data_IF_028886504237
#
_entry.id   IF_028886504237
#
_cell.length_a   1.000
_cell.length_b   1.000
_cell.length_c   1.000
_cell.angle_alpha   90.00
_cell.angle_beta   90.00
_cell.angle_gamma   90.00
#
_symmetry.space_group_name_H-M   'P 1'
#
loop_
_entity.id
_entity.type
_entity.pdbx_description
1 polymer ?
#
# COMPACT_ATOMS: atom_id res chain seq x y z
N UNK A 1 -21.11 2.34 -4.26
CA UNK A 1 -19.95 1.54 -3.84
C UNK A 1 -20.05 -0.04 -3.49
N UNK A 2 -19.31 -0.59 -4.37
CA UNK A 2 -19.59 -1.82 -4.44
C UNK A 2 -18.92 -2.85 -3.89
N UNK A 3 -19.61 -3.50 -2.60
CA UNK A 3 -18.74 -3.98 -1.09
C UNK A 3 -18.50 -4.95 -1.38
N UNK A 4 -17.35 -5.58 -1.13
CA UNK A 4 -16.98 -6.74 -1.17
C UNK A 4 -17.27 -7.43 -0.08
N UNK A 5 -18.11 -8.99 0.19
CA UNK A 5 -18.86 -9.29 1.05
C UNK A 5 -18.09 -9.91 2.20
N UNK A 6 -16.84 -9.99 1.80
CA UNK A 6 -15.76 -9.91 3.38
C UNK A 6 -15.57 -8.18 4.22
N UNK A 7 -16.01 -7.25 3.71
CA UNK A 7 -16.15 -5.86 4.84
C UNK A 7 -17.73 -5.89 5.04
N UNK A 8 -18.09 -6.63 5.99
CA UNK A 8 -19.35 -6.16 6.27
C UNK A 8 -19.43 -4.60 7.05
N UNK A 9 -18.94 -4.08 7.35
CA UNK A 9 -18.43 -2.73 7.89
C UNK A 9 -17.39 -1.75 6.99
N UNK A 10 -18.36 -0.77 6.48
CA UNK A 10 -17.10 -0.02 6.03
C UNK A 10 -16.41 1.05 7.60
N UNK A 11 -15.16 0.47 7.73
CA UNK A 11 -14.46 1.04 8.75
C UNK A 11 -13.68 1.98 7.74
N UNK A 12 -14.57 3.68 7.92
CA UNK A 12 -14.28 4.59 7.34
C UNK A 12 -13.25 5.35 8.53
N UNK A 13 -12.22 5.31 8.14
CA UNK A 13 -11.03 6.48 8.90
C UNK A 13 -10.90 7.48 8.65
N UNK A 14 -11.33 8.39 9.47
CA UNK A 14 -11.36 10.03 9.62
C UNK A 14 -9.69 10.21 9.74
N UNK A 15 -9.25 10.42 8.79
CA UNK A 15 -8.01 10.88 8.32
C UNK A 15 -7.76 11.85 8.83
N UNK A 16 -8.13 13.22 9.30
CA UNK A 16 -7.94 14.41 10.01
C UNK A 16 -7.91 13.62 11.31
N UNK A 17 -7.82 12.87 11.99
CA UNK A 17 -7.99 12.65 13.69
C UNK A 17 -6.36 11.75 13.65
N UNK A 18 -5.90 11.72 12.34
CA UNK A 18 -4.44 11.27 12.37
C UNK A 18 -3.52 12.20 13.11
N UNK A 19 -2.99 11.68 14.18
CA UNK A 19 -1.85 13.08 14.37
C UNK A 19 0.04 12.68 13.97
N UNK A 20 -0.10 11.39 13.68
CA UNK A 20 1.43 10.96 12.58
C UNK A 20 0.66 10.29 11.20
N UNK A 21 0.52 10.85 10.48
CA UNK A 21 0.22 10.12 8.75
C UNK A 21 1.85 9.08 8.87
N UNK A 22 2.62 9.51 8.53
CA UNK A 22 3.91 8.60 8.39
C UNK A 22 3.66 7.26 9.08
N UNK A 23 3.56 7.09 10.46
CA UNK A 23 3.36 6.13 11.41
C UNK A 23 2.36 5.70 11.02
N UNK A 24 0.91 6.12 10.76
CA UNK A 24 0.08 5.39 10.65
C UNK A 24 -0.15 4.82 9.58
N UNK A 25 0.53 4.83 8.33
CA UNK A 25 0.80 4.70 6.72
C UNK A 25 1.91 3.10 7.09
N UNK A 26 2.69 3.59 7.74
CA UNK A 26 3.81 2.38 7.97
C UNK A 26 3.31 1.12 8.65
N UNK A 27 2.24 1.31 9.67
CA UNK A 27 1.25 0.40 10.57
C UNK A 27 0.29 -0.08 9.72
N UNK A 28 -0.29 0.16 9.21
CA UNK A 28 -1.52 -0.11 8.40
C UNK A 28 -0.68 -0.94 6.98
N UNK A 29 0.20 -0.24 6.74
CA UNK A 29 1.17 -1.56 5.70
C UNK A 29 1.76 -2.67 6.24
N UNK A 30 2.52 -2.60 7.47
CA UNK A 30 2.85 -3.54 8.37
C UNK A 30 1.77 -4.79 9.18
N UNK A 31 0.84 -4.00 9.29
CA UNK A 31 -0.25 -4.87 9.37
C UNK A 31 -1.00 -5.63 7.99
N UNK A 32 -0.86 -5.34 7.06
CA UNK A 32 -1.27 -6.11 5.61
C UNK A 32 -0.44 -6.66 5.20
N UNK A 33 0.77 -6.31 5.38
CA UNK A 33 1.73 -7.43 4.11
C UNK A 33 1.93 -8.51 4.70
N UNK A 34 1.61 -9.38 5.79
CA UNK A 34 1.19 -11.15 6.22
C UNK A 34 0.11 -11.37 5.35
N UNK A 35 -0.94 -10.47 5.14
CA UNK A 35 -2.00 -11.50 4.13
C UNK A 35 -1.89 -10.98 3.10
N UNK A 36 -1.20 -9.95 2.22
CA UNK A 36 -0.81 -9.94 1.38
C UNK A 36 0.12 -11.02 0.92
N UNK A 37 1.25 -11.55 1.04
CA UNK A 37 2.07 -12.89 1.17
C UNK A 37 1.27 -13.70 1.28
N UNK A 38 0.26 -14.22 2.30
CA UNK A 38 -0.13 -15.53 2.13
C UNK A 38 -0.79 -15.82 1.14
N UNK A 39 -1.68 -14.42 0.16
CA UNK A 39 -2.68 -14.48 -0.77
C UNK A 39 -1.64 -15.09 -1.76
N UNK A 40 -0.07 -14.58 -2.23
CA UNK A 40 0.67 -14.71 -3.06
C UNK A 40 1.37 -16.19 -2.86
N UNK A 41 1.90 -17.05 -1.37
CA UNK A 41 2.25 -18.27 -1.18
C UNK A 41 0.84 -18.90 -1.86
N UNK A 42 -0.41 -18.53 -1.17
CA UNK A 42 -1.79 -19.57 -1.54
C UNK A 42 -1.88 -19.66 -3.56
N UNK A 43 -1.17 -19.11 -3.93
CA UNK A 43 -1.26 -19.35 -5.50
C UNK A 43 -0.25 -19.71 -5.78
N UNK A 44 0.95 -20.06 -5.18
CA UNK A 44 2.37 -21.22 -5.38
C UNK A 44 3.24 -20.59 -5.52
N UNK A 45 3.38 -18.73 -5.54
CA UNK A 45 4.63 -18.02 -5.22
C UNK A 45 5.47 -18.40 -4.44
N UNK A 46 6.80 -18.64 -4.88
CA UNK A 46 8.21 -18.77 -3.76
C UNK A 46 8.01 -17.24 -3.11
N UNK A 47 7.77 -17.45 -2.06
CA UNK A 47 7.82 -15.83 -1.55
C UNK A 47 9.08 -15.41 -1.13
N UNK A 48 10.15 -16.65 -1.03
CA UNK A 48 11.44 -16.55 -0.40
C UNK A 48 12.60 -15.65 -1.66
N UNK A 49 12.02 -16.02 -3.33
CA UNK A 49 12.86 -15.83 -4.32
C UNK A 49 13.01 -14.31 -4.31
N UNK A 50 14.55 -13.88 -4.05
CA UNK A 50 14.76 -12.62 -4.32
C UNK A 50 14.33 -11.77 -5.67
N UNK A 51 14.24 -12.21 -6.55
CA UNK A 51 13.73 -11.09 -7.39
C UNK A 51 12.45 -11.20 -6.81
N UNK A 52 10.81 -12.11 -6.47
CA UNK A 52 10.02 -11.96 -5.64
C UNK A 52 9.93 -10.66 -4.26
N UNK A 53 11.00 -11.04 -3.90
CA UNK A 53 11.12 -9.71 -2.88
C UNK A 53 11.20 -8.07 -3.10
N UNK A 54 12.12 -8.44 -4.00
CA UNK A 54 12.51 -6.70 -4.78
C UNK A 54 11.01 -6.64 -5.85
N UNK A 55 10.49 -7.29 -6.45
CA UNK A 55 9.27 -6.79 -6.82
C UNK A 55 7.87 -6.30 -5.89
N UNK A 56 7.94 -7.36 -4.99
CA UNK A 56 7.12 -6.81 -3.99
C UNK A 56 7.41 -5.92 -2.99
N UNK A 57 8.61 -5.67 -2.44
CA UNK A 57 9.25 -4.11 -2.11
C UNK A 57 8.34 -3.10 -2.63
N UNK A 58 8.66 -3.55 -4.00
CA UNK A 58 8.53 -1.90 -4.89
C UNK A 58 7.15 -1.77 -5.04
N UNK A 59 6.31 -2.93 -5.15
CA UNK A 59 4.87 -2.44 -5.05
C UNK A 59 4.43 -2.28 -3.69
N UNK A 60 4.75 -2.80 -2.61
CA UNK A 60 4.45 -1.93 -0.88
C UNK A 60 5.23 -0.39 -1.14
N UNK A 61 5.89 -0.24 -1.85
CA UNK A 61 6.38 1.22 -1.94
C UNK A 61 5.94 2.37 -2.74
N UNK A 62 4.98 1.55 -4.09
CA UNK A 62 4.41 2.05 -4.22
C UNK A 62 3.26 2.35 -3.59
N UNK A 63 2.52 1.71 -2.77
CA UNK A 63 1.33 1.89 -1.33
C UNK A 63 1.39 2.58 -0.76
N UNK A 64 2.52 2.87 0.05
CA UNK A 64 3.12 3.70 0.53
C UNK A 64 3.12 5.45 -0.43
N UNK A 65 3.52 5.16 -1.49
CA UNK A 65 3.57 6.66 -2.11
C UNK A 65 1.96 7.01 -2.38
N UNK A 66 1.33 6.28 -2.55
CA UNK A 66 -0.14 6.53 -2.63
C UNK A 66 -0.87 6.73 -1.27
N UNK A 67 -1.06 6.20 0.18
CA UNK A 67 -1.36 6.16 0.82
C UNK A 67 -0.47 8.06 1.73
N UNK A 68 1.02 8.41 1.12
CA UNK A 68 1.21 9.64 1.49
C UNK A 68 0.77 10.99 0.68
N UNK A 69 -0.13 10.54 -0.74
CA UNK A 69 -0.81 11.68 -1.04
C UNK A 69 -1.97 12.22 -0.39
N UNK A 70 -2.43 11.04 0.00
CA UNK A 70 -4.17 10.37 1.01
C UNK A 70 -4.15 11.43 2.05
N UNK A 71 -2.66 11.92 2.90
CA UNK A 71 -2.35 13.02 3.89
C UNK A 71 -1.35 14.02 3.65
N UNK A 72 -1.31 14.31 1.83
CA UNK A 72 -0.57 15.60 1.45
C UNK A 72 0.60 15.39 1.95
N UNK A 73 1.17 14.29 2.02
CA UNK A 73 2.37 13.96 2.29
C UNK A 73 3.37 13.89 0.70
N UNK A 74 4.90 14.21 0.89
CA UNK A 74 5.18 13.65 -0.49
C UNK A 74 6.34 12.92 0.12
N UNK A 75 6.04 11.97 -1.31
CA UNK A 75 7.05 10.17 -1.54
C UNK A 75 7.47 10.81 -2.38
N UNK A 76 9.05 10.13 -2.72
CA UNK A 76 10.04 9.91 -4.15
C UNK A 76 9.60 9.83 -5.30
N UNK A 77 8.67 8.46 -4.95
CA UNK A 77 8.06 8.14 -6.17
C UNK A 77 6.98 8.82 -6.62
N UNK A 78 6.19 9.76 -6.12
CA UNK A 78 5.21 10.64 -6.83
C UNK A 78 5.91 11.60 -7.46
N UNK A 79 7.60 12.04 -7.74
CA UNK A 79 8.34 12.80 -8.62
C UNK A 79 8.20 11.76 -10.28
N UNK A 80 8.23 10.74 -9.60
CA UNK A 80 8.69 9.65 -11.03
C UNK A 80 6.73 10.08 -11.97
N UNK A 81 5.80 9.77 -10.96
CA UNK A 81 5.02 9.66 -11.26
C UNK A 81 4.55 10.71 -12.15
N UNK A 82 4.62 11.69 -11.11
CA UNK A 82 4.04 13.72 -12.03
C UNK A 82 5.05 14.35 -13.29
N UNK A 83 5.61 13.03 -13.75
CA UNK A 83 6.08 13.33 -14.84
C UNK A 83 5.11 12.76 -15.93
N UNK A 84 4.34 13.93 -16.26
CA UNK A 84 3.35 13.97 -17.87
C UNK A 84 4.26 13.14 -18.86
N UNK A 85 3.74 11.90 -19.16
CA UNK A 85 3.58 11.59 -20.57
C UNK A 85 3.48 12.70 -21.54
N UNK A 86 3.59 13.01 -22.08
CA UNK A 86 3.67 14.50 -23.28
C UNK A 86 3.38 12.72 -24.03
N UNK A 87 2.06 12.85 -24.95
CA UNK A 87 1.92 12.43 -25.79
C UNK A 87 2.18 13.26 -27.16
#
# INVERSE_FOLDING_TARGET
VVQHPSTPEEYTVDLATINDPELYINETLELALPYAIQVFIDRGFDCLDEAFQADFTTIVDVFRAVLFRDFNLYHPLQEGLSKKIDK
#
